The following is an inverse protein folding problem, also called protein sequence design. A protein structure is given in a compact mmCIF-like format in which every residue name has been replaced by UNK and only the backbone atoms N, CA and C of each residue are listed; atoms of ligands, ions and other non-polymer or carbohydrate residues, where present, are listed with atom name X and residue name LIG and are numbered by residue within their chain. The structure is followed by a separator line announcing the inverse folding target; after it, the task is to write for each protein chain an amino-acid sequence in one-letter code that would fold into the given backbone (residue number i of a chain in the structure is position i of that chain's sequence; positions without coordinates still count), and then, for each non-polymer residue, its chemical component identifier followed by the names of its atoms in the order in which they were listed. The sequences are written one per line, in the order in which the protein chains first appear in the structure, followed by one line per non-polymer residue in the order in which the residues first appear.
data_IF_926307305713
#
_entry.id   IF_926307305713
#
_cell.length_a   1.000
_cell.length_b   1.000
_cell.length_c   1.000
_cell.angle_alpha   90.00
_cell.angle_beta   90.00
_cell.angle_gamma   90.00
#
_symmetry.space_group_name_H-M   'P 1'
#
loop_
_entity.id
_entity.type
_entity.pdbx_description
1 polymer ?
#
# COMPACT_ATOMS: atom_id res chain seq x y z
N UNK A 1 -17.27 14.21 -10.55
CA UNK A 1 -16.32 13.55 -9.49
C UNK A 1 -15.32 12.35 -10.08
N UNK A 2 -14.27 11.73 -9.76
CA UNK A 2 -13.66 11.30 -9.75
C UNK A 2 -13.33 10.19 -8.82
N UNK A 3 -13.96 8.76 -9.03
CA UNK A 3 -13.87 7.41 -7.57
C UNK A 3 -12.97 6.78 -8.40
N UNK A 4 -11.50 7.04 -8.37
CA UNK A 4 -10.52 6.16 -9.11
C UNK A 4 -10.55 4.79 -7.75
N UNK A 5 -9.91 3.71 -8.22
CA UNK A 5 -10.01 2.13 -7.64
C UNK A 5 -10.98 1.83 -6.63
N UNK A 6 -12.33 1.98 -6.94
CA UNK A 6 -13.35 1.37 -6.01
C UNK A 6 -13.67 -0.10 -6.43
N UNK A 7 -12.35 -0.94 -5.72
CA UNK A 7 -12.71 -2.54 -6.15
C UNK A 7 -13.09 -3.07 -4.73
N UNK A 8 -13.57 -2.60 -3.77
CA UNK A 8 -14.35 -2.75 -2.57
C UNK A 8 -15.80 -2.46 -2.44
N UNK A 9 -16.89 -3.12 -3.31
CA UNK A 9 -18.17 -2.49 -3.84
C UNK A 9 -18.74 -2.28 -2.49
N UNK A 10 -18.69 -3.08 -1.13
CA UNK A 10 -19.29 -3.41 -0.23
C UNK A 10 -19.38 -2.16 0.20
N UNK A 11 -18.45 -1.49 0.66
CA UNK A 11 -17.95 0.15 0.98
C UNK A 11 -19.39 0.81 0.27
N UNK A 12 -19.76 0.43 -1.19
CA UNK A 12 -20.61 1.34 -1.39
C UNK A 12 -22.29 0.20 -1.26
N UNK A 13 -22.13 -0.31 -0.72
CA UNK A 13 -23.75 -1.27 -0.52
C UNK A 13 -23.94 -2.22 -1.38
N UNK A 14 -22.93 -2.48 -2.38
CA UNK A 14 -23.08 -3.91 -3.46
C UNK A 14 -22.87 -4.90 -2.60
N UNK A 15 -23.52 -5.84 -2.53
CA UNK A 15 -23.60 -7.53 -1.62
C UNK A 15 -23.89 -7.47 -0.19
N UNK A 16 -24.64 -6.53 -0.05
CA UNK A 16 -25.07 -6.86 1.69
C UNK A 16 -26.53 -7.18 1.71
N UNK A 17 -26.82 -8.26 2.37
CA UNK A 17 -28.47 -8.52 2.10
C UNK A 17 -29.05 -7.47 3.28
N UNK A 18 -30.00 -6.63 2.84
CA UNK A 18 -29.86 -5.48 3.34
C UNK A 18 -31.46 -5.59 4.58
N UNK A 19 -30.89 -5.37 5.77
CA UNK A 19 -32.03 -4.54 6.80
C UNK A 19 -31.64 -2.98 6.75
N UNK A 20 -32.63 -2.42 5.88
CA UNK A 20 -32.75 -0.76 5.14
C UNK A 20 -32.18 0.04 6.41
N UNK A 21 -31.60 -0.05 7.47
CA UNK A 21 -30.99 0.52 8.45
C UNK A 21 -29.48 0.48 8.36
N UNK A 22 -28.73 -0.21 7.53
CA UNK A 22 -27.23 -0.55 7.22
C UNK A 22 -27.36 0.14 5.66
N UNK A 23 -28.03 0.12 4.40
CA UNK A 23 -27.52 1.02 3.56
C UNK A 23 -27.54 2.54 3.84
N UNK A 24 -28.46 3.44 4.84
CA UNK A 24 -28.06 4.53 5.42
C UNK A 24 -26.51 4.91 5.80
N UNK A 25 -25.65 3.70 5.71
CA UNK A 25 -23.92 4.08 6.56
C UNK A 25 -23.10 3.55 5.28
N UNK A 26 -23.44 3.43 4.51
CA UNK A 26 -22.50 3.46 2.96
C UNK A 26 -21.94 4.40 1.99
N UNK A 27 -20.89 4.23 2.09
CA UNK A 27 -20.58 5.29 0.79
C UNK A 27 -21.36 5.86 -0.29
N UNK A 28 -22.01 5.26 -0.56
CA UNK A 28 -23.05 5.77 -1.60
C UNK A 28 -23.68 6.80 -1.71
N UNK A 29 -24.16 6.98 -0.10
CA UNK A 29 -25.03 8.34 -0.03
C UNK A 29 -23.64 9.90 -0.35
N UNK A 30 -22.80 9.60 -0.41
CA UNK A 30 -22.18 10.46 -0.31
C UNK A 30 -21.39 11.03 -1.36
N UNK A 31 -21.68 10.00 -2.54
CA UNK A 31 -21.72 10.47 -4.42
C UNK A 31 -22.91 11.12 -4.09
N UNK A 32 -22.70 12.27 -5.21
CA UNK A 32 -23.32 13.52 -6.00
C UNK A 32 -24.38 12.67 -6.84
N UNK A 33 -25.85 13.02 -6.69
CA UNK A 33 -26.77 12.68 -7.57
C UNK A 33 -27.49 14.11 -7.73
N UNK A 34 -27.23 14.09 -9.24
CA UNK A 34 -27.49 15.20 -10.27
C UNK A 34 -28.00 15.44 -11.31
N UNK A 35 -28.75 16.26 -12.13
CA UNK A 35 -29.18 16.00 -13.81
C UNK A 35 -27.68 16.82 -13.86
N UNK A 36 -26.93 17.52 -13.29
CA UNK A 36 -25.15 18.57 -13.51
C UNK A 36 -24.44 17.65 -13.33
N UNK A 37 -23.59 16.89 -13.72
CA UNK A 37 -22.16 16.56 -13.96
C UNK A 37 -22.67 15.37 -14.09
N UNK A 38 -20.83 14.44 -13.80
CA UNK A 38 -20.69 13.00 -14.06
C UNK A 38 -19.71 12.96 -12.94
N UNK A 39 -19.72 11.68 -12.46
CA UNK A 39 -19.50 10.71 -11.98
C UNK A 39 -18.81 9.80 -12.49
N UNK A 40 -17.40 9.59 -12.97
CA UNK A 40 -16.43 8.74 -13.29
C UNK A 40 -16.19 7.56 -12.07
N UNK A 41 -16.37 6.77 -12.11
CA UNK A 41 -15.95 5.36 -11.53
C UNK A 41 -14.63 4.29 -12.38
N UNK A 42 -13.61 4.41 -11.42
CA UNK A 42 -12.86 3.14 -11.77
C UNK A 42 -12.74 1.84 -11.12
N UNK A 43 -12.91 0.91 -11.32
CA UNK A 43 -13.14 -0.24 -10.47
C UNK A 43 -12.32 -1.75 -11.57
N UNK A 44 -11.84 -2.47 -10.88
CA UNK A 44 -11.41 -3.98 -11.09
C UNK A 44 -12.61 -4.99 -11.22
N UNK A 45 -13.64 -4.76 -10.01
CA UNK A 45 -14.67 -5.40 -9.71
C UNK A 45 -15.47 -4.89 -10.76
N UNK A 46 -16.45 -6.02 -11.18
CA UNK A 46 -16.96 -6.03 -12.82
C UNK A 46 -18.14 -5.85 -12.07
N UNK A 47 -18.98 -6.44 -10.71
CA UNK A 47 -19.98 -6.13 -10.34
C UNK A 47 -20.37 -4.79 -10.44
N UNK A 48 -19.43 -3.75 -10.40
CA UNK A 48 -19.84 -2.15 -10.79
C UNK A 48 -20.99 -1.98 -11.51
N UNK A 49 -20.96 -2.76 -12.52
CA UNK A 49 -21.95 -2.51 -13.64
C UNK A 49 -22.85 -3.28 -13.59
N UNK A 50 -24.36 -2.41 -13.14
CA UNK A 50 -25.31 -2.77 -12.89
C UNK A 50 -25.75 -2.55 -11.50
N UNK A 51 -24.46 -2.39 -10.61
CA UNK A 51 -25.30 -1.68 -9.51
C UNK A 51 -24.35 -0.55 -9.18
N UNK A 52 -23.64 -0.10 -8.95
CA UNK A 52 -23.38 1.44 -8.56
C UNK A 52 -23.22 2.07 -10.24
N UNK A 53 -23.59 1.77 -11.10
CA UNK A 53 -23.15 2.15 -12.21
C UNK A 53 -24.10 1.63 -13.62
N UNK A 54 -25.03 1.93 -14.00
CA UNK A 54 -26.01 1.62 -14.85
C UNK A 54 -25.61 0.85 -15.90
N UNK A 55 -26.22 -0.31 -16.43
CA UNK A 55 -25.42 -1.01 -17.54
C UNK A 55 -25.36 -0.27 -19.05
N UNK A 56 -25.85 0.35 -19.20
CA UNK A 56 -25.23 1.28 -20.41
C UNK A 56 -24.13 2.08 -20.45
N UNK A 57 -24.07 2.51 -18.99
CA UNK A 57 -22.63 3.34 -18.69
C UNK A 57 -21.65 2.20 -18.38
N UNK A 58 -20.99 1.61 -18.10
CA UNK A 58 -19.93 0.75 -18.14
C UNK A 58 -19.35 0.60 -19.19
N UNK A 59 -18.24 1.14 -19.09
CA UNK A 59 -17.33 0.81 -20.17
C UNK A 59 -15.97 -0.20 -19.69
N UNK A 60 -16.16 -1.58 -20.51
CA UNK A 60 -14.95 -2.38 -20.52
C UNK A 60 -13.98 -1.85 -21.12
N UNK A 61 -13.06 -1.64 -19.77
CA UNK A 61 -11.58 -1.39 -20.60
C UNK A 61 -11.23 -2.52 -20.72
N UNK A 62 -10.58 -3.19 -22.40
CA UNK A 62 -10.11 -4.24 -22.75
C UNK A 62 -8.79 -4.13 -23.23
N UNK A 63 -7.56 -5.22 -23.01
CA UNK A 63 -6.71 -4.93 -24.20
C UNK A 63 -6.52 -4.39 -24.97
N UNK A 64 -5.21 -3.64 -25.63
CA UNK A 64 -4.77 -2.45 -26.69
C UNK A 64 -4.86 -3.98 -27.82
N UNK A 65 -5.65 -3.08 -28.91
CA UNK A 65 -5.29 -3.83 -30.46
C UNK A 65 -4.13 -3.55 -30.38
N UNK A 66 -3.59 -4.61 -31.51
CA UNK A 66 -2.26 -4.75 -32.07
C UNK A 66 -1.70 -3.99 -32.36
N UNK A 67 -2.15 -2.57 -33.11
CA UNK A 67 -2.09 -1.44 -33.79
C UNK A 67 -1.95 -0.59 -32.51
N UNK A 68 -2.75 -0.51 -31.76
CA UNK A 68 -2.17 0.59 -30.19
C UNK A 68 -0.74 -0.07 -29.77
N UNK A 69 -1.08 -1.32 -28.80
CA UNK A 69 0.11 -1.44 -28.53
C UNK A 69 1.40 -1.91 -29.37
N UNK A 70 1.71 -1.37 -30.58
CA UNK A 70 2.87 -1.90 -31.37
C UNK A 70 3.56 -0.12 -30.84
N UNK A 71 2.10 0.81 -31.28
CA UNK A 71 2.42 2.43 -31.50
C UNK A 71 2.76 2.72 -29.97
N UNK A 72 2.67 2.13 -28.96
CA UNK A 72 2.93 2.34 -27.57
C UNK A 72 4.53 1.98 -27.09
N UNK A 73 4.35 0.43 -27.63
CA UNK A 73 5.80 -0.02 -28.01
C UNK A 73 6.56 0.98 -28.65
N UNK A 74 6.48 1.46 -30.09
CA UNK A 74 7.57 2.13 -30.15
C UNK A 74 7.64 3.47 -29.99
N UNK A 75 6.84 4.04 -29.06
CA UNK A 75 7.11 5.31 -28.50
C UNK A 75 7.74 5.15 -27.05
N UNK A 76 7.70 4.19 -26.57
CA UNK A 76 8.39 3.81 -25.20
C UNK A 76 10.05 3.50 -25.55
N UNK A 77 9.58 3.02 -26.95
CA UNK A 77 11.55 2.58 -27.18
C UNK A 77 11.92 3.58 -27.38
N UNK A 78 11.17 5.02 -28.07
CA UNK A 78 11.82 6.41 -28.59
C UNK A 78 12.23 6.09 -29.95
N UNK A 79 11.49 5.43 -31.30
CA UNK A 79 11.78 5.36 -32.13
C UNK A 79 10.65 6.14 -32.84
N UNK A 80 11.17 6.85 -33.99
CA UNK A 80 10.21 7.61 -34.51
C UNK A 80 9.29 7.01 -35.88
N UNK A 81 7.80 7.38 -35.49
CA UNK A 81 6.99 6.55 -35.84
C UNK A 81 7.15 6.24 -37.51
N UNK A 82 8.01 6.28 -38.58
CA UNK A 82 8.16 5.91 -39.71
C UNK A 82 8.78 4.52 -40.58
N UNK A 83 9.17 3.39 -39.77
CA UNK A 83 9.61 2.33 -39.81
C UNK A 83 8.77 1.33 -39.84
N UNK A 84 8.86 0.27 -40.89
CA UNK A 84 8.18 -0.72 -40.58
C UNK A 84 7.92 -1.65 -39.67
N UNK A 85 7.58 -2.78 -39.27
CA UNK A 85 7.02 -3.43 -38.04
C UNK A 85 8.45 -4.13 -37.93
N UNK A 86 9.21 -3.91 -36.86
CA UNK A 86 10.52 -5.11 -36.77
C UNK A 86 10.11 -6.65 -36.53
N UNK A 87 10.98 -7.42 -36.97
CA UNK A 87 10.79 -8.44 -36.70
C UNK A 87 10.81 -9.25 -35.00
N UNK A 88 9.51 -9.66 -34.58
CA UNK A 88 9.28 -10.42 -33.73
C UNK A 88 8.36 -9.57 -32.81
N UNK A 89 7.68 -8.05 -33.37
CA UNK A 89 6.96 -6.95 -32.37
C UNK A 89 5.68 -7.79 -31.86
N UNK A 90 5.22 -8.36 -33.21
CA UNK A 90 4.07 -8.70 -33.01
C UNK A 90 3.63 -10.18 -32.09
N UNK A 91 4.92 -10.76 -32.36
CA UNK A 91 4.98 -12.20 -31.14
C UNK A 91 5.00 -11.49 -30.16
N UNK A 92 6.28 -10.53 -29.82
CA UNK A 92 6.34 -9.91 -28.44
C UNK A 92 4.65 -9.59 -27.52
N UNK A 93 4.54 -8.76 -28.28
CA UNK A 93 2.84 -7.68 -27.86
C UNK A 93 1.63 -9.21 -28.07
N UNK A 94 1.90 -9.98 -28.57
CA UNK A 94 0.90 -11.30 -28.05
C UNK A 94 1.40 -11.80 -26.74
N UNK A 95 2.60 -12.18 -26.70
CA UNK A 95 3.25 -13.11 -25.62
C UNK A 95 2.60 -11.75 -24.38
N UNK A 96 2.87 -10.36 -24.36
CA UNK A 96 2.26 -9.39 -23.32
C UNK A 96 1.63 -9.40 -23.26
N UNK A 97 0.00 -10.16 -24.19
CA UNK A 97 -0.85 -10.06 -24.00
C UNK A 97 -1.82 -8.76 -24.26
N UNK A 98 -1.35 -7.46 -25.04
CA UNK A 98 -1.29 -6.43 -25.20
C UNK A 98 -1.62 -5.65 -23.92
N UNK A 99 -1.03 -5.71 -22.72
CA UNK A 99 -1.43 -5.10 -21.84
C UNK A 99 -0.72 -3.96 -21.76
N UNK A 100 -0.95 -2.37 -21.48
CA UNK A 100 -0.51 -1.41 -21.80
C UNK A 100 0.76 -1.10 -20.66
N UNK A 101 0.39 -1.88 -19.12
CA UNK A 101 2.13 -1.16 -18.61
C UNK A 101 2.97 -2.53 -18.76
N UNK A 102 2.67 -3.74 -19.15
CA UNK A 102 3.73 -4.43 -19.63
C UNK A 102 4.54 -4.02 -20.76
N UNK A 103 4.00 -3.33 -21.70
CA UNK A 103 4.14 -2.67 -23.08
C UNK A 103 5.60 -1.88 -22.43
N UNK A 104 4.90 -1.12 -21.94
CA UNK A 104 5.88 0.12 -21.06
C UNK A 104 6.50 0.03 -20.69
N UNK A 105 7.05 -1.16 -19.66
CA UNK A 105 8.03 -1.74 -18.89
C UNK A 105 8.94 -2.53 -19.57
N UNK A 106 8.55 -3.34 -20.97
CA UNK A 106 9.54 -3.82 -21.87
C UNK A 106 10.16 -3.06 -22.76
N UNK A 107 9.72 -2.22 -23.26
CA UNK A 107 9.63 -1.18 -24.30
C UNK A 107 10.90 -0.36 -23.69
N UNK A 108 10.71 0.21 -22.10
CA UNK A 108 11.68 1.54 -21.55
C UNK A 108 12.57 -0.12 -21.36
N UNK A 109 12.49 -0.92 -20.92
CA UNK A 109 14.32 -1.96 -20.61
C UNK A 109 14.66 -2.25 -22.16
N UNK A 110 13.93 -2.53 -23.60
CA UNK A 110 14.43 -2.51 -24.22
C UNK A 110 15.27 -1.23 -25.01
N UNK A 111 14.61 -0.12 -25.00
CA UNK A 111 15.42 1.35 -24.81
C UNK A 111 16.52 1.30 -24.38
N UNK A 112 16.59 1.11 -23.01
CA UNK A 112 17.67 1.50 -21.97
C UNK A 112 18.89 0.11 -22.29
N UNK A 113 18.75 -0.80 -23.16
CA UNK A 113 19.69 -1.79 -23.20
C UNK A 113 19.68 -2.00 -24.67
N UNK A 114 19.41 -1.13 -25.44
CA UNK A 114 19.24 -1.56 -27.16
C UNK A 114 19.14 -3.10 -27.45
N UNK A 115 17.90 -3.09 -26.92
CA UNK A 115 17.49 -4.54 -27.45
C UNK A 115 16.42 -4.38 -28.47
N UNK A 116 16.54 -5.71 -29.72
CA UNK A 116 15.47 -5.96 -30.02
C UNK A 116 14.21 -6.64 -29.90
N UNK A 117 12.86 -6.19 -30.40
CA UNK A 117 11.51 -7.16 -30.24
C UNK A 117 11.76 -8.55 -30.08
N UNK A 118 12.57 -9.20 -30.63
CA UNK A 118 13.14 -10.75 -30.67
C UNK A 118 14.26 -11.05 -29.47
N UNK A 119 15.10 -10.49 -29.24
CA UNK A 119 15.73 -10.60 -27.96
C UNK A 119 15.17 -10.33 -26.79
N UNK A 120 14.01 -9.34 -26.44
CA UNK A 120 13.73 -9.75 -25.37
C UNK A 120 12.71 -10.66 -25.30
N UNK A 121 11.78 -10.92 -26.47
CA UNK A 121 11.11 -11.83 -26.34
C UNK A 121 11.54 -13.19 -25.71
N UNK A 122 13.07 -13.91 -26.02
CA UNK A 122 13.60 -14.29 -25.88
C UNK A 122 14.08 -15.01 -24.45
N UNK A 123 13.82 -13.25 -23.71
CA UNK A 123 14.20 -13.50 -22.32
C UNK A 123 12.86 -13.71 -21.58
N UNK A 124 11.95 -13.16 -22.31
CA UNK A 124 10.52 -13.16 -21.74
C UNK A 124 10.09 -14.65 -21.35
N UNK A 125 10.41 -15.64 -22.64
CA UNK A 125 10.16 -17.16 -22.98
C UNK A 125 11.25 -17.43 -21.79
N UNK A 126 12.31 -17.33 -21.91
CA UNK A 126 13.05 -18.02 -20.78
C UNK A 126 12.77 -17.66 -19.35
N UNK A 127 11.99 -17.12 -19.22
CA UNK A 127 10.91 -16.55 -17.32
C UNK A 127 10.29 -17.37 -16.89
N UNK A 128 9.41 -17.96 -18.65
CA UNK A 128 7.95 -18.36 -18.16
C UNK A 128 7.90 -19.86 -17.51
N UNK A 129 9.25 -20.36 -18.08
CA UNK A 129 9.04 -21.71 -17.32
C UNK A 129 9.47 -22.08 -15.85
N UNK A 130 10.00 -20.91 -15.15
CA UNK A 130 9.87 -20.67 -13.55
C UNK A 130 8.57 -20.24 -13.03
N UNK A 131 7.72 -19.77 -13.78
CA UNK A 131 6.28 -19.13 -13.57
C UNK A 131 5.01 -20.14 -14.02
N UNK A 132 5.49 -21.16 -14.56
CA UNK A 132 4.14 -22.27 -14.92
C UNK A 132 3.96 -23.09 -13.99
N UNK A 133 4.99 -22.98 -12.60
CA UNK A 133 5.23 -23.40 -11.31
C UNK A 133 4.13 -22.94 -10.79
N UNK A 134 3.53 -21.60 -10.88
CA UNK A 134 3.04 -20.66 -9.68
C UNK A 134 1.81 -20.24 -10.06
N UNK A 135 0.65 -21.74 -10.55
CA UNK A 135 -0.82 -21.31 -10.62
C UNK A 135 -1.33 -20.77 -9.01
N UNK A 136 -2.17 -19.39 -8.94
CA UNK A 136 -2.60 -19.35 -8.00
C UNK A 136 -2.36 -19.07 -6.64
N UNK A 137 -2.10 -17.89 -6.39
CA UNK A 137 -1.95 -17.52 -4.69
C UNK A 137 -3.07 -16.64 -4.25
N UNK A 138 -3.68 -17.08 -2.75
CA UNK A 138 -4.65 -16.51 -2.27
C UNK A 138 -4.63 -14.98 -1.95
N UNK A 139 -3.31 -14.62 -2.11
CA UNK A 139 -2.76 -12.83 -1.47
C UNK A 139 -3.66 -12.18 -2.70
N UNK A 140 -3.91 -12.49 -3.72
CA UNK A 140 -4.66 -11.56 -5.09
C UNK A 140 -6.13 -11.96 -5.36
N UNK A 141 -6.83 -11.95 -3.96
CA UNK A 141 -8.15 -11.90 -4.06
C UNK A 141 -9.20 -11.28 -5.00
N UNK A 142 -8.65 -10.34 -5.37
CA UNK A 142 -9.22 -9.67 -6.79
C UNK A 142 -7.88 -10.25 -8.48
N UNK A 143 -7.19 -10.79 -8.41
CA UNK A 143 -6.81 -11.37 -9.50
C UNK A 143 -7.44 -12.26 -10.21
N UNK A 144 -8.11 -11.80 -11.25
CA UNK A 144 -8.66 -12.55 -12.28
C UNK A 144 -7.34 -13.66 -12.95
N UNK A 145 -8.22 -14.76 -12.61
CA UNK A 145 -7.32 -16.03 -13.04
C UNK A 145 -6.55 -16.48 -14.26
N UNK A 146 -7.59 -15.35 -15.13
CA UNK A 146 -7.61 -15.08 -16.72
C UNK A 146 -6.27 -14.22 -16.99
N UNK A 147 -5.79 -13.52 -16.39
CA UNK A 147 -4.79 -12.43 -16.45
C UNK A 147 -3.28 -12.88 -16.50
N UNK A 148 -2.66 -12.65 -17.58
CA UNK A 148 -1.60 -13.48 -17.69
C UNK A 148 -0.45 -12.78 -16.94
N UNK A 149 0.71 -13.55 -16.17
CA UNK A 149 1.65 -12.95 -15.69
C UNK A 149 2.95 -11.95 -16.33
N UNK A 150 2.20 -11.55 -17.70
CA UNK A 150 3.40 -10.72 -18.15
C UNK A 150 4.22 -9.94 -17.61
N UNK A 151 3.19 -8.90 -16.58
CA UNK A 151 3.71 -7.90 -15.37
C UNK A 151 4.84 -8.55 -14.61
N UNK A 152 4.34 -9.37 -13.77
CA UNK A 152 5.13 -10.71 -12.78
C UNK A 152 6.37 -10.56 -14.08
N UNK A 153 6.80 -11.15 -14.89
CA UNK A 153 7.92 -11.39 -15.94
C UNK A 153 8.50 -9.98 -16.66
N UNK A 154 7.94 -9.11 -16.74
CA UNK A 154 8.65 -8.10 -17.27
C UNK A 154 9.32 -6.87 -16.16
N UNK A 155 8.60 -7.38 -14.86
CA UNK A 155 9.05 -7.01 -13.80
C UNK A 155 10.53 -7.49 -13.54
N UNK A 156 10.30 -9.13 -13.18
CA UNK A 156 11.72 -9.51 -12.97
C UNK A 156 12.76 -9.28 -13.86
N UNK A 157 12.38 -9.12 -15.19
CA UNK A 157 13.47 -8.84 -16.11
C UNK A 157 14.22 -7.47 -15.58
N UNK A 158 13.60 -6.67 -15.34
CA UNK A 158 13.89 -5.31 -14.73
C UNK A 158 14.60 -5.29 -13.39
N UNK A 159 14.25 -5.87 -12.19
CA UNK A 159 14.55 -5.94 -11.20
C UNK A 159 15.93 -6.69 -11.16
N UNK A 160 16.49 -7.58 -11.99
CA UNK A 160 17.19 -8.47 -11.94
C UNK A 160 18.27 -7.80 -12.72
N UNK A 161 17.91 -6.98 -13.50
CA UNK A 161 18.95 -5.63 -13.81
C UNK A 161 19.16 -4.54 -13.28
N UNK A 162 18.22 -3.91 -12.36
CA UNK A 162 18.15 -2.99 -11.77
C UNK A 162 19.55 -3.32 -10.54
N UNK A 163 19.00 -4.50 -9.70
CA UNK A 163 19.99 -5.11 -8.55
C UNK A 163 21.99 -4.87 -9.39
N UNK A 164 21.92 -5.33 -10.70
CA UNK A 164 23.23 -5.28 -11.04
C UNK A 164 23.30 -3.94 -11.34
N UNK A 165 22.83 -3.13 -11.67
CA UNK A 165 23.63 -1.71 -11.86
C UNK A 165 23.20 -0.84 -10.63
N UNK A 166 22.33 -0.84 -9.73
CA UNK A 166 22.75 -0.50 -8.73
C UNK A 166 21.66 -0.62 -7.36
N UNK A 167 22.46 -1.31 -6.50
CA UNK A 167 21.66 -1.91 -5.17
C UNK A 167 21.14 -0.74 -4.54
N UNK A 168 21.45 0.48 -4.34
CA UNK A 168 20.65 1.81 -4.09
C UNK A 168 19.30 1.92 -4.81
N UNK A 169 18.81 1.63 -6.06
CA UNK A 169 17.90 1.49 -7.08
C UNK A 169 16.58 0.52 -6.32
N UNK A 170 18.03 -0.71 -6.28
CA UNK A 170 17.17 -1.98 -6.16
C UNK A 170 16.49 -2.00 -4.83
N UNK A 171 17.18 -1.56 -3.44
CA UNK A 171 16.14 -0.92 -1.95
C UNK A 171 15.64 -0.18 -1.94
N UNK A 172 15.65 0.66 -2.92
CA UNK A 172 14.18 1.97 -2.80
C UNK A 172 13.29 1.42 -3.22
N UNK A 173 13.28 0.50 -4.80
CA UNK A 173 12.34 0.24 -5.51
C UNK A 173 11.38 -0.89 -4.32
N UNK A 174 12.00 -2.12 -3.32
CA UNK A 174 11.74 -2.65 -3.01
C UNK A 174 10.83 -1.73 -1.47
N UNK A 175 11.28 -0.93 -0.73
CA UNK A 175 11.02 0.01 -0.24
C UNK A 175 9.55 0.31 -1.04
N UNK A 176 9.63 1.08 -1.09
CA UNK A 176 8.20 2.04 -2.03
C UNK A 176 7.49 0.66 -3.13
N UNK A 177 7.36 -0.41 -2.37
CA UNK A 177 6.67 -2.20 -2.57
C UNK A 177 5.65 -1.60 -1.26
N UNK A 178 6.16 -1.28 -0.08
CA UNK A 178 5.53 -1.17 1.02
C UNK A 178 4.47 -0.16 1.38
N UNK A 179 4.66 1.37 0.70
CA UNK A 179 3.70 2.52 1.36
C UNK A 179 2.79 2.39 0.09
N UNK A 180 1.82 3.35 0.35
CA UNK A 180 0.83 3.99 -0.22
C UNK A 180 1.64 4.22 -1.46
N UNK A 181 0.69 3.87 -2.95
CA UNK A 181 1.13 3.76 -4.30
C UNK A 181 1.35 5.20 -4.60
N UNK A 182 0.57 6.48 -4.14
CA UNK A 182 0.73 7.35 -4.41
C UNK A 182 1.11 8.43 -3.65
N UNK A 183 1.61 9.69 -3.99
CA UNK A 183 1.49 10.87 -3.31
C UNK A 183 2.93 10.75 -2.76
N UNK A 184 4.41 9.33 -3.19
CA UNK A 184 5.35 9.37 -2.42
C UNK A 184 6.51 10.31 -2.47
N UNK A 185 6.45 10.45 -0.86
CA UNK A 185 7.32 11.65 -0.78
C UNK A 185 8.97 11.32 -1.37
N UNK A 186 9.75 12.71 -1.79
CA UNK A 186 11.44 12.41 -1.76
C UNK A 186 11.78 11.74 -0.56
N UNK A 187 11.63 12.32 0.54
CA UNK A 187 12.27 11.96 1.61
C UNK A 187 12.17 10.83 2.23
N UNK A 188 10.90 10.16 1.42
CA UNK A 188 10.52 8.92 1.99
C UNK A 188 11.21 7.74 1.27
N UNK A 189 11.74 8.63 0.24
CA UNK A 189 12.57 7.42 -0.89
C UNK A 189 14.14 7.40 -0.68
N UNK A 190 14.79 8.89 -0.32
CA UNK A 190 15.68 9.28 0.05
C UNK A 190 16.24 8.71 1.49
N UNK A 191 15.54 8.10 2.14
CA UNK A 191 15.77 7.92 3.80
C UNK A 191 16.35 6.13 3.38
N UNK A 192 15.94 5.56 2.49
CA UNK A 192 16.91 4.17 1.92
C UNK A 192 18.25 4.41 1.91
N UNK A 193 18.81 5.64 1.36
CA UNK A 193 20.07 5.71 0.80
C UNK A 193 21.25 5.53 2.14
N UNK A 194 20.47 6.49 3.21
CA UNK A 194 21.08 6.39 4.49
C UNK A 194 21.61 5.07 5.27
N UNK A 195 20.58 4.27 5.03
CA UNK A 195 20.95 2.88 4.88
C UNK A 195 21.24 1.80 4.42
N UNK A 196 21.64 1.98 3.34
CA UNK A 196 22.80 1.64 2.53
C UNK A 196 23.75 1.71 2.45
N UNK A 197 24.40 2.76 2.68
CA UNK A 197 26.40 3.13 3.53
C UNK A 197 26.40 2.62 4.78
N UNK A 198 25.62 1.87 5.80
CA UNK A 198 25.93 1.46 7.15
C UNK A 198 26.91 -0.01 6.78
N UNK A 199 26.51 -0.41 6.06
CA UNK A 199 26.62 -1.85 5.51
C UNK A 199 28.36 -1.87 5.32
N UNK A 200 28.95 -1.02 4.93
CA UNK A 200 30.51 -0.87 5.12
C UNK A 200 30.91 -0.43 6.56
N UNK A 201 32.17 -0.97 7.15
CA UNK A 201 32.81 -1.05 8.22
C UNK A 201 33.68 0.76 8.28
N UNK A 202 33.94 0.96 6.77
CA UNK A 202 34.91 2.22 6.97
C UNK A 202 34.79 3.21 6.64
N UNK A 203 33.59 3.65 6.21
CA UNK A 203 32.86 4.49 5.28
C UNK A 203 31.62 5.34 5.96
N UNK A 204 31.83 6.46 6.94
CA UNK A 204 30.70 7.56 6.62
C UNK A 204 31.14 8.80 5.75
N UNK A 205 30.11 8.39 4.81
CA UNK A 205 29.78 8.94 3.52
C UNK A 205 28.43 8.74 3.71
N UNK A 206 27.89 9.53 4.08
CA UNK A 206 26.04 9.76 3.89
C UNK A 206 26.06 9.83 2.21
N UNK A 207 25.26 9.32 1.58
CA UNK A 207 24.97 9.36 0.31
C UNK A 207 24.54 10.78 -0.04
N UNK A 208 25.04 11.53 -1.27
CA UNK A 208 24.66 12.54 -1.90
C UNK A 208 23.23 12.56 -2.36
N UNK A 209 22.71 14.53 -2.47
CA UNK A 209 21.67 14.34 -3.57
C UNK A 209 21.46 13.81 -4.47
N UNK A 210 22.82 13.83 -4.98
CA UNK A 210 22.52 13.59 -6.49
C UNK A 210 23.08 12.14 -7.04
N UNK A 211 23.30 11.30 -6.04
CA UNK A 211 23.59 9.64 -5.95
C UNK A 211 22.22 9.21 -5.80
N UNK A 212 21.23 9.83 -4.87
CA UNK A 212 20.00 9.12 -4.49
C UNK A 212 19.16 9.67 -5.88
N UNK A 213 19.25 11.09 -6.76
CA UNK A 213 18.54 11.08 -7.80
C UNK A 213 18.98 10.40 -8.73
N UNK A 214 19.84 9.79 -9.21
CA UNK A 214 20.49 9.34 -9.86
C UNK A 214 19.33 7.68 -10.10
N UNK A 215 19.75 7.20 -8.63
CA UNK A 215 18.92 5.69 -8.39
C UNK A 215 17.60 6.07 -8.58
N UNK A 216 16.67 7.10 -8.48
CA UNK A 216 15.14 7.16 -8.79
C UNK A 216 15.01 7.34 -10.18
N UNK A 217 16.07 8.30 -10.59
CA UNK A 217 15.89 8.53 -12.48
C UNK A 217 15.89 7.11 -12.82
N UNK A 218 17.21 6.36 -12.79
CA UNK A 218 16.76 4.27 -13.09
C UNK A 218 15.61 3.75 -13.04
N UNK A 219 15.26 4.03 -11.91
CA UNK A 219 13.40 3.29 -11.56
C UNK A 219 12.63 4.21 -12.90
N UNK A 220 12.48 5.35 -12.72
CA UNK A 220 11.67 6.28 -13.87
C UNK A 220 12.20 5.46 -15.59
N UNK A 221 13.18 5.68 -15.34
CA UNK A 221 13.84 4.61 -16.85
C UNK A 221 13.20 3.76 -17.04
N UNK A 222 13.49 2.65 -16.08
CA UNK A 222 12.57 1.39 -16.72
C UNK A 222 11.11 1.33 -15.83
N UNK A 223 10.65 2.78 -15.93
CA UNK A 223 8.82 2.51 -15.69
C UNK A 223 8.22 2.09 -14.88
N UNK A 224 9.43 1.90 -13.64
CA UNK A 224 8.66 1.37 -12.29
C UNK A 224 7.97 2.98 -11.19
N UNK A 225 8.81 4.38 -11.33
CA UNK A 225 8.02 5.20 -10.93
C UNK A 225 8.37 6.12 -11.83
N UNK A 226 6.26 6.99 -11.51
CA UNK A 226 6.61 8.39 -12.37
C UNK A 226 6.38 9.22 -11.31
N UNK A 227 7.03 10.83 -11.64
CA UNK A 227 6.96 12.19 -11.19
C UNK A 227 6.50 13.01 -11.32
N UNK A 228 5.49 13.39 -10.31
CA UNK A 228 4.21 14.19 -10.39
C UNK A 228 5.09 15.77 -9.80
N UNK A 229 5.04 16.63 -10.32
CA UNK A 229 5.34 18.09 -9.55
C UNK A 229 4.47 18.83 -8.83
N UNK A 230 4.20 18.34 -7.31
CA UNK A 230 3.13 19.81 -7.09
C UNK A 230 3.08 21.37 -7.53
N UNK A 231 2.01 22.29 -7.45
CA UNK A 231 2.19 23.45 -7.60
C UNK A 231 3.40 23.99 -6.54
N UNK A 232 3.89 23.89 -5.78
CA UNK A 232 4.92 24.23 -4.99
C UNK A 232 6.71 23.42 -5.31
N UNK A 233 6.73 22.81 -6.37
CA UNK A 233 7.59 22.20 -6.90
C UNK A 233 8.16 21.11 -6.17
N UNK A 234 7.08 20.63 -5.02
CA UNK A 234 7.64 19.07 -4.51
C UNK A 234 7.59 18.26 -5.52
N UNK A 235 8.45 17.37 -4.96
CA UNK A 235 8.60 15.85 -6.08
C UNK A 235 7.72 14.77 -5.27
N UNK A 236 6.37 14.37 -6.08
CA UNK A 236 5.62 13.52 -5.87
C UNK A 236 5.95 12.62 -6.76
N UNK A 237 6.19 10.98 -5.99
CA UNK A 237 6.11 10.13 -6.72
C UNK A 237 5.28 8.95 -6.63
N UNK A 238 5.00 7.90 -7.81
CA UNK A 238 3.83 7.26 -7.72
C UNK A 238 4.38 5.72 -8.30
N UNK A 239 4.10 4.71 -7.89
CA UNK A 239 4.02 3.45 -8.18
C UNK A 239 2.60 2.56 -8.60
N UNK A 240 2.86 2.15 -9.70
CA UNK A 240 1.64 1.18 -10.36
C UNK A 240 1.07 0.36 -9.45
N UNK A 241 0.02 -0.14 -8.50
CA UNK A 241 -0.02 -1.15 -7.55
C UNK A 241 0.25 -2.58 -8.15
N UNK A 242 0.01 -2.96 -9.11
CA UNK A 242 0.26 -4.15 -10.18
C UNK A 242 1.56 -4.52 -9.81
N UNK A 243 2.99 -3.41 -9.80
CA UNK A 243 4.36 -3.31 -9.94
C UNK A 243 4.17 -3.42 -8.57
N UNK A 244 3.61 -2.77 -7.45
CA UNK A 244 3.70 -3.25 -5.93
C UNK A 244 3.93 -4.44 -5.96
N UNK A 245 2.71 -5.17 -6.27
CA UNK A 245 2.33 -6.42 -6.05
C UNK A 245 3.41 -7.47 -6.65
N UNK A 246 4.00 -7.05 -8.02
CA UNK A 246 4.55 -8.00 -8.44
C UNK A 246 6.00 -7.95 -7.54
N UNK A 247 6.51 -6.72 -7.53
CA UNK A 247 7.62 -6.69 -5.96
C UNK A 247 7.31 -7.47 -5.29
N UNK A 248 6.75 -7.33 -4.36
CA UNK A 248 6.29 -8.15 -3.38
C UNK A 248 6.21 -9.87 -3.42
N UNK A 249 5.40 -10.08 -4.43
CA UNK A 249 5.19 -11.43 -4.51
C UNK A 249 6.24 -12.23 -5.58
N UNK A 250 7.45 -11.31 -6.11
CA UNK A 250 8.96 -11.62 -6.26
C UNK A 250 9.35 -12.13 -5.43
N UNK A 251 9.43 -11.14 -4.50
CA UNK A 251 10.10 -11.51 -2.68
C UNK A 251 9.95 -12.64 -2.06
N UNK A 252 8.74 -13.07 -2.50
CA UNK A 252 8.19 -14.08 -1.51
C UNK A 252 8.22 -15.43 -1.91
N UNK A 253 7.72 -15.46 -3.23
CA UNK A 253 8.21 -16.50 -3.88
C UNK A 253 9.73 -17.40 -3.78
N UNK A 254 10.90 -16.17 -3.96
CA UNK A 254 11.95 -16.47 -3.25
C UNK A 254 12.22 -16.86 -2.35
N UNK A 255 11.89 -16.58 -1.71
CA UNK A 255 12.00 -17.08 0.11
C UNK A 255 11.27 -18.32 0.16
N UNK A 256 10.23 -18.38 -0.32
CA UNK A 256 9.45 -19.82 -0.28
C UNK A 256 10.57 -21.03 -1.11
N UNK A 257 10.92 -20.69 -2.36
CA UNK A 257 11.93 -21.55 -3.01
C UNK A 257 13.31 -22.02 -2.14
N UNK A 258 13.51 -20.96 -1.41
CA UNK A 258 14.67 -20.84 -0.56
C UNK A 258 14.62 -21.80 0.45
N UNK A 259 13.50 -21.72 1.03
CA UNK A 259 12.90 -22.92 2.09
C UNK A 259 13.45 -24.44 1.67
N UNK A 260 12.21 -24.52 0.69
CA UNK A 260 12.33 -25.66 0.00
C UNK A 260 13.53 -26.34 -0.36
N UNK A 261 14.40 -25.82 -0.79
CA UNK A 261 15.64 -26.26 -1.54
C UNK A 261 16.77 -26.41 0.04
N UNK A 262 16.32 -26.08 0.87
CA UNK A 262 17.58 -25.73 2.00
C UNK A 262 18.64 -25.33 2.48
N UNK A 263 18.98 -23.98 2.03
CA UNK A 263 19.72 -23.63 3.05
C UNK A 263 21.07 -23.79 1.92
N UNK A 264 21.66 -24.33 0.83
CA UNK A 264 22.94 -24.50 0.54
C UNK A 264 23.31 -23.39 -0.43
N UNK A 265 22.80 -21.96 -0.30
CA UNK A 265 23.50 -20.55 -0.93
C UNK A 265 23.60 -19.93 0.00
N UNK A 266 23.45 -19.96 1.18
CA UNK A 266 23.61 -18.91 2.30
C UNK A 266 25.42 -18.35 2.38
N UNK A 267 25.21 -17.80 1.60
CA UNK A 267 26.42 -16.43 1.59
C UNK A 267 25.24 -15.09 2.70
N UNK A 268 26.49 -14.94 4.23
CA UNK A 268 25.88 -14.31 5.31
C UNK A 268 25.39 -13.11 5.38
N UNK A 269 24.85 -12.57 4.16
CA UNK A 269 23.98 -11.23 3.83
C UNK A 269 22.48 -11.54 3.16
N UNK A 270 22.29 -12.40 3.00
CA UNK A 270 20.83 -12.78 2.59
C UNK A 270 19.60 -12.44 3.40
N UNK A 271 20.02 -12.41 4.66
CA UNK A 271 18.59 -11.85 5.66
C UNK A 271 18.32 -10.40 5.08
N UNK A 272 19.46 -9.68 4.82
CA UNK A 272 18.76 -8.28 4.30
C UNK A 272 18.02 -8.08 2.59
N UNK A 273 17.62 -9.51 2.04
CA UNK A 273 17.00 -9.21 1.09
C UNK A 273 15.82 -10.19 0.99
N UNK A 274 15.13 -10.06 2.13
CA UNK A 274 13.88 -10.96 2.44
C UNK A 274 12.50 -9.96 1.88
N UNK A 275 11.23 -10.67 1.93
CA UNK A 275 10.12 -9.91 2.37
C UNK A 275 9.83 -9.16 3.76
N UNK A 276 10.27 -9.86 4.57
CA UNK A 276 10.58 -9.19 6.00
C UNK A 276 10.76 -8.30 6.32
N UNK A 277 12.57 -8.10 5.31
CA UNK A 277 13.31 -6.81 5.55
C UNK A 277 13.03 -5.78 5.14
N UNK A 278 12.39 -5.87 3.85
CA UNK A 278 12.27 -4.47 3.24
C UNK A 278 10.47 -4.17 4.04
N UNK A 279 10.00 -5.07 4.08
CA UNK A 279 8.33 -4.59 5.26
C UNK A 279 8.85 -3.76 6.03
N UNK A 280 9.82 -4.44 7.20
CA UNK A 280 10.16 -3.64 8.44
C UNK A 280 11.56 -2.31 8.13
N UNK A 281 12.39 -2.27 6.94
CA UNK A 281 13.16 -1.08 6.76
C UNK A 281 11.98 0.08 6.49
N UNK A 282 10.63 -0.26 5.69
CA UNK A 282 9.93 0.71 4.94
C UNK A 282 9.05 1.11 6.61
N UNK A 283 9.03 0.13 7.89
CA UNK A 283 8.42 0.20 9.06
C UNK A 283 9.60 1.58 9.67
N UNK A 284 10.49 1.22 9.50
CA UNK A 284 11.31 2.01 10.66
C UNK A 284 11.56 3.17 9.88
N UNK A 285 11.61 3.46 8.33
CA UNK A 285 11.93 4.71 7.38
C UNK A 285 10.93 5.45 7.98
N UNK A 286 9.02 5.44 7.55
CA UNK A 286 8.34 5.65 7.86
C UNK A 286 7.96 6.01 9.33
N UNK A 287 8.17 5.63 10.56
CA UNK A 287 8.19 5.68 11.59
C UNK A 287 8.64 6.82 12.35
N UNK A 288 10.32 6.61 11.72
CA UNK A 288 11.14 7.84 11.90
C UNK A 288 10.41 9.36 11.05
N UNK A 289 9.78 9.23 9.80
CA UNK A 289 9.37 10.20 9.00
C UNK A 289 8.27 11.05 9.68
N UNK A 290 7.27 9.96 10.10
CA UNK A 290 6.25 10.47 10.93
C UNK A 290 6.27 11.07 12.38
N UNK A 291 5.71 12.66 12.47
CA UNK A 291 6.11 13.43 13.44
C UNK A 291 5.04 13.37 14.94
N UNK A 292 5.21 13.22 16.10
CA UNK A 292 4.19 13.87 16.63
C UNK A 292 2.97 14.83 16.32
N UNK A 293 1.92 14.62 17.03
CA UNK A 293 0.97 15.04 16.09
C UNK A 293 0.99 16.87 17.32
N UNK A 294 1.32 17.33 16.72
CA UNK A 294 1.07 18.94 16.96
C UNK A 294 1.00 20.19 15.78
N UNK A 295 0.16 20.93 16.22
CA UNK A 295 -0.29 22.44 14.89
C UNK A 295 1.16 22.61 14.48
N UNK A 296 2.38 22.60 15.20
CA UNK A 296 3.42 22.67 13.77
C UNK A 296 3.80 21.93 12.74
N UNK A 297 3.15 20.44 13.66
CA UNK A 297 3.77 19.45 12.38
C UNK A 297 2.28 18.44 11.55
N UNK A 298 1.35 18.67 11.90
CA UNK A 298 0.11 18.47 11.03
C UNK A 298 0.31 17.93 9.72
N UNK A 299 0.70 19.46 8.90
CA UNK A 299 1.43 19.20 7.38
C UNK A 299 1.74 17.86 7.45
N UNK A 300 2.67 17.60 7.59
CA UNK A 300 3.94 16.91 7.80
C UNK A 300 2.81 15.28 8.02
N UNK A 301 2.54 15.44 9.56
CA UNK A 301 1.27 13.84 9.59
C UNK A 301 0.63 14.03 7.85
N UNK A 302 -0.33 14.62 8.02
CA UNK A 302 -1.04 14.96 6.31
C UNK A 302 -0.35 13.67 5.71
N UNK A 303 0.67 14.38 5.22
CA UNK A 303 1.64 14.03 3.85
C UNK A 303 2.42 12.47 4.60
N UNK A 304 2.41 11.95 5.51
CA UNK A 304 2.75 10.46 6.08
C UNK A 304 1.77 9.61 6.59
N UNK A 305 0.53 10.25 6.55
CA UNK A 305 -0.74 9.36 7.06
C UNK A 305 -1.04 8.54 6.62
N UNK A 306 -1.41 8.25 5.07
CA UNK A 306 -1.63 7.47 4.10
C UNK A 306 -0.33 6.15 4.00
N UNK A 307 1.15 6.53 4.19
CA UNK A 307 1.92 5.54 4.01
C UNK A 307 1.97 4.75 5.11
N UNK A 308 2.08 5.80 6.55
CA UNK A 308 1.67 5.25 7.80
C UNK A 308 0.85 3.86 8.47
N UNK A 309 -0.13 4.22 7.55
CA UNK A 309 -1.35 3.20 7.49
C UNK A 309 -1.55 1.70 6.58
N UNK A 310 -0.71 2.36 5.71
CA UNK A 310 0.27 0.74 4.61
C UNK A 310 0.56 0.10 5.00
N UNK A 311 1.88 0.82 5.98
CA UNK A 311 2.88 0.20 6.46
C UNK A 311 2.32 -0.84 7.48
N UNK A 312 1.51 -0.51 8.53
CA UNK A 312 0.74 -0.94 9.03
C UNK A 312 0.31 -2.72 9.11
N UNK A 313 -0.21 -2.48 7.84
CA UNK A 313 -0.73 -3.99 6.94
C UNK A 313 0.24 -4.67 7.00
N UNK A 314 1.91 -4.60 6.76
CA UNK A 314 2.66 -5.22 6.46
C UNK A 314 3.19 -5.35 8.07
N UNK A 315 3.07 -5.25 9.21
CA UNK A 315 3.54 -5.77 10.88
C UNK A 315 3.64 -7.03 10.64
N UNK A 316 2.85 -8.25 10.37
CA UNK A 316 2.97 -9.66 10.70
C UNK A 316 4.42 -10.36 9.55
N UNK A 317 4.06 -9.37 8.18
CA UNK A 317 5.53 -10.18 7.51
C UNK A 317 6.39 -9.16 7.65
N UNK A 318 6.73 -8.23 8.54
CA UNK A 318 8.18 -7.16 9.13
C UNK A 318 8.19 -7.89 10.44
N UNK A 319 7.19 -8.96 11.22
CA UNK A 319 7.22 -9.57 12.23
C UNK A 319 7.43 -8.16 13.26
N UNK A 320 7.20 -7.18 13.34
CA UNK A 320 7.23 -5.57 13.98
C UNK A 320 6.07 -5.54 14.40
N UNK A 321 4.90 -6.35 14.98
CA UNK A 321 3.61 -6.26 15.02
C UNK A 321 3.61 -4.64 15.91
N UNK A 322 4.58 -4.63 17.08
CA UNK A 322 4.05 -4.48 18.33
C UNK A 322 4.61 -2.61 17.99
N UNK A 323 5.90 -2.33 16.81
CA UNK A 323 6.43 -0.92 16.46
C UNK A 323 5.20 -0.45 15.68
N UNK A 324 4.30 -1.34 14.69
CA UNK A 324 3.60 -0.64 13.70
C UNK A 324 2.20 -0.41 14.36
N UNK A 325 1.78 -0.79 15.43
CA UNK A 325 0.98 -0.50 16.44
C UNK A 325 1.19 1.11 17.14
N UNK A 326 2.57 0.81 17.15
CA UNK A 326 2.80 2.51 18.39
C UNK A 326 2.67 3.24 16.95
N UNK A 327 3.12 3.03 15.96
CA UNK A 327 2.96 4.21 14.26
C UNK A 327 1.70 4.51 14.85
N UNK A 328 0.92 3.48 14.23
CA UNK A 328 -0.60 3.43 14.07
C UNK A 328 -1.57 4.34 15.03
N UNK A 329 -0.94 3.84 16.78
CA UNK A 329 -1.23 5.00 17.55
C UNK A 329 -0.66 6.60 17.25
N UNK A 330 0.21 6.72 16.83
CA UNK A 330 0.58 7.82 16.56
C UNK A 330 -0.34 8.87 15.33
N UNK A 331 -0.67 7.82 14.53
CA UNK A 331 -1.43 8.29 13.23
C UNK A 331 -2.79 8.39 14.21
N UNK A 332 -3.42 7.61 15.24
CA UNK A 332 -4.59 7.79 16.07
C UNK A 332 -4.81 9.16 16.26
N UNK A 333 -4.07 9.27 17.03
CA UNK A 333 -3.51 10.91 17.82
C UNK A 333 -4.08 12.36 17.30
N UNK A 334 -3.24 11.94 16.10
CA UNK A 334 -3.32 12.86 14.54
C UNK A 334 -5.00 12.96 13.90
N UNK A 335 -5.33 12.28 13.48
CA UNK A 335 -6.47 11.59 13.47
C UNK A 335 -7.86 12.36 14.50
N UNK A 336 -7.41 12.11 15.96
CA UNK A 336 -8.37 12.59 16.98
C UNK A 336 -7.97 14.58 16.92
N UNK A 337 -6.62 14.70 17.19
CA UNK A 337 -6.81 16.36 16.67
C UNK A 337 -6.95 16.99 15.80
N UNK A 338 -7.60 16.25 14.57
CA UNK A 338 -7.87 17.04 13.58
C UNK A 338 -9.39 16.48 13.41
N UNK A 339 -9.96 16.14 14.67
CA UNK A 339 -11.25 15.46 14.46
C UNK A 339 -11.94 14.27 13.47
N UNK A 340 -11.21 13.63 12.95
CA UNK A 340 -11.73 12.56 11.89
C UNK A 340 -11.72 11.56 12.44
N UNK A 341 -12.65 10.83 12.83
CA UNK A 341 -12.96 10.08 14.14
C UNK A 341 -13.61 8.78 12.71
N UNK A 342 -13.92 8.91 11.59
CA UNK A 342 -14.21 7.59 11.10
C UNK A 342 -12.96 7.07 10.50
N UNK A 343 -11.56 7.96 10.14
CA UNK A 343 -10.24 7.41 9.36
C UNK A 343 -9.62 6.91 10.69
N UNK A 344 -10.12 7.05 11.89
CA UNK A 344 -9.19 7.09 13.14
C UNK A 344 -10.11 5.45 13.52
N UNK A 345 -10.62 5.28 13.74
CA UNK A 345 -11.19 3.66 14.39
C UNK A 345 -10.57 2.38 13.24
N UNK A 346 -10.78 2.34 11.90
CA UNK A 346 -9.53 1.42 11.66
C UNK A 346 -8.12 1.41 11.91
N UNK A 347 -7.83 2.43 12.08
CA UNK A 347 -6.51 2.55 12.59
C UNK A 347 -6.41 2.09 14.00
N UNK A 348 -7.01 2.50 15.30
CA UNK A 348 -7.11 2.10 16.30
C UNK A 348 -7.95 0.63 16.31
N UNK A 349 -8.59 0.09 15.72
CA UNK A 349 -8.83 -1.05 15.47
C UNK A 349 -7.63 -2.00 15.43
N UNK A 350 -6.91 -1.75 13.97
CA UNK A 350 -5.25 -2.40 13.76
C UNK A 350 -4.73 -2.46 14.81
N UNK A 351 -4.29 -1.25 14.97
CA UNK A 351 -3.47 -0.90 16.48
C UNK A 351 -3.62 -2.14 17.60
N UNK A 352 -4.83 -1.95 18.47
CA UNK A 352 -5.49 -2.57 18.72
C UNK A 352 -5.46 -4.33 18.93
N UNK A 353 -5.66 -4.81 17.60
CA UNK A 353 -5.28 -6.11 16.69
C UNK A 353 -3.83 -6.94 17.31
N UNK A 354 -2.95 -5.74 16.49
CA UNK A 354 -1.52 -6.05 16.70
C UNK A 354 -1.13 -6.07 17.77
N UNK A 355 -1.24 -5.49 19.30
CA UNK A 355 -1.22 -5.23 20.48
C UNK A 355 -1.75 -6.80 21.16
N UNK A 356 -2.99 -6.50 21.06
CA UNK A 356 -3.29 -8.12 21.13
C UNK A 356 -3.12 -9.37 21.45
N UNK A 357 -2.47 -9.34 19.88
CA UNK A 357 -1.73 -10.71 18.91
C UNK A 357 -0.67 -10.91 20.24
N UNK A 358 0.44 -9.68 19.90
CA UNK A 358 1.74 -10.57 20.51
C UNK A 358 1.97 -10.33 21.67
N UNK A 359 1.76 -9.08 22.24
CA UNK A 359 1.18 -8.58 24.29
C UNK A 359 0.26 -9.53 25.12
N UNK A 360 -0.73 -9.70 24.41
CA UNK A 360 -1.81 -10.80 25.07
C UNK A 360 -2.63 -9.52 25.68
N UNK A 361 -4.04 -9.52 26.58
CA UNK A 361 -5.45 -8.69 26.75
C UNK A 361 -5.26 -7.97 27.58
N UNK A 362 -3.93 -8.63 28.77
CA UNK A 362 -3.31 -7.88 29.69
C UNK A 362 -2.63 -6.95 30.18
N UNK A 363 -1.77 -6.71 28.81
CA UNK A 363 -0.79 -5.50 28.84
C UNK A 363 -0.94 -4.20 28.84
N UNK A 364 -0.43 -3.42 29.47
CA UNK A 364 -0.79 -2.22 29.70
C UNK A 364 -1.27 -1.18 27.79
N UNK A 365 -0.34 -1.77 26.81
CA UNK A 365 -0.53 -1.30 25.93
C UNK A 365 -1.64 -1.51 24.87
N UNK A 366 -2.33 -2.98 25.31
CA UNK A 366 -3.01 -3.78 24.67
C UNK A 366 -4.37 -2.99 25.21
N UNK A 367 -4.11 -2.89 26.39
CA UNK A 367 -5.86 -2.27 27.06
C UNK A 367 -5.96 -0.54 27.04
N UNK A 368 -4.49 0.37 26.59
CA UNK A 368 -4.27 1.50 25.78
C UNK A 368 -5.27 1.18 24.70
N UNK A 369 -4.46 0.73 23.88
CA UNK A 369 -5.50 0.53 22.50
C UNK A 369 -6.82 0.24 22.35
N UNK A 370 -7.63 -0.43 22.96
CA UNK A 370 -8.84 -0.66 23.33
C UNK A 370 -9.43 0.80 24.24
N UNK A 371 -8.55 1.42 24.99
CA UNK A 371 -9.53 2.29 25.48
C UNK A 371 -9.65 3.81 24.68
N UNK A 372 -8.79 4.02 23.67
CA UNK A 372 -8.22 4.83 22.52
C UNK A 372 -9.56 4.49 21.42
N UNK A 373 -9.97 3.30 21.57
CA UNK A 373 -10.88 2.44 19.77
C UNK A 373 -12.16 2.93 20.48
N UNK A 374 -12.42 2.67 22.08
CA UNK A 374 -13.58 3.08 22.79
C UNK A 374 -13.88 4.90 22.88
N UNK A 375 -12.78 5.52 22.97
CA UNK A 375 -13.00 6.92 22.85
C UNK A 375 -13.54 7.16 21.36
N UNK A 376 -12.81 6.53 20.33
CA UNK A 376 -13.13 6.76 18.94
C UNK A 376 -14.50 6.41 18.77
N UNK A 377 -15.39 5.44 19.77
CA UNK A 377 -16.51 5.04 19.84
C UNK A 377 -17.54 5.82 20.08
N UNK A 378 -17.30 6.48 21.36
CA UNK A 378 -17.89 7.76 22.11
C UNK A 378 -17.39 8.91 20.96
N UNK A 379 -16.59 9.47 19.84
CA UNK A 379 -16.32 10.37 19.67
C UNK A 379 -17.02 10.53 18.12
N UNK A 380 -17.97 9.06 18.03
CA UNK A 380 -19.23 8.89 16.95
C UNK A 380 -20.23 8.71 17.25
N UNK A 381 -20.67 8.59 19.05
CA UNK A 381 -21.62 8.78 19.33
C UNK A 381 -21.98 7.57 19.63
N UNK A 382 -21.43 6.73 19.13
CA UNK A 382 -21.62 5.26 19.77
C UNK A 382 -21.18 4.86 20.97
N UNK A 383 -22.12 5.85 21.89
CA UNK A 383 -22.07 5.09 23.27
C UNK A 383 -22.01 3.64 23.70
N UNK A 384 -22.77 2.87 23.53
CA UNK A 384 -23.19 1.70 23.75
C UNK A 384 -21.87 0.94 23.63
N UNK A 385 -21.68 1.08 22.67
CA UNK A 385 -19.88 0.47 22.03
C UNK A 385 -18.56 0.72 22.90
N UNK A 386 -18.47 2.58 22.75
CA UNK A 386 -17.51 3.18 23.80
C UNK A 386 -17.77 2.39 25.19
N UNK A 387 -19.53 2.27 25.56
CA UNK A 387 -19.44 2.07 27.08
C UNK A 387 -18.54 0.52 27.62
N UNK A 388 -19.05 -0.40 26.68
CA UNK A 388 -18.92 -1.48 26.38
C UNK A 388 -17.21 -1.90 26.97
N UNK A 389 -16.27 -1.64 25.77
CA UNK A 389 -15.04 -1.18 25.69
C UNK A 389 -14.44 -0.81 27.08
N UNK A 390 -14.78 0.54 27.10
CA UNK A 390 -14.35 1.12 28.49
C UNK A 390 -14.49 0.88 29.89
N UNK A 391 -15.43 0.01 29.95
CA UNK A 391 -15.86 -1.35 31.07
C UNK A 391 -14.85 -2.61 31.32
N UNK A 392 -14.48 -2.90 29.96
CA UNK A 392 -13.38 -4.20 29.56
C UNK A 392 -12.04 -3.76 29.99
N UNK A 393 -11.79 -2.21 29.64
CA UNK A 393 -10.27 -1.84 30.04
C UNK A 393 -10.30 -1.48 31.58
N UNK A 394 -11.36 -1.00 31.90
CA UNK A 394 -11.14 -0.63 33.16
C UNK A 394 -10.90 -2.06 34.78
N UNK A 395 -11.77 -2.67 33.89
CA UNK A 395 -12.11 -4.24 34.71
C UNK A 395 -10.51 -4.59 34.56
N UNK A 396 -9.98 -4.92 33.44
CA UNK A 396 -8.08 -4.73 33.03
C UNK A 396 -6.85 -4.25 33.79
N UNK A 397 -7.66 -2.85 33.50
CA UNK A 397 -6.61 -1.58 34.35
C UNK A 397 -6.69 -1.99 36.09
N UNK A 398 -7.83 -2.37 36.63
CA UNK A 398 -7.86 -2.56 37.82
C UNK A 398 -7.07 -4.02 38.45
N UNK A 399 -7.05 -4.68 37.90
CA UNK A 399 -6.38 -6.29 37.72
C UNK A 399 -5.13 -5.58 37.89
N UNK A 400 -4.04 -5.25 36.68
CA UNK A 400 -2.85 -4.96 36.20
C UNK A 400 -2.74 -3.97 36.79
N UNK A 401 -3.07 -2.88 36.71
CA UNK A 401 -2.29 -1.47 37.07
C UNK A 401 -2.70 -0.74 38.70
N UNK A 402 -3.60 -1.33 39.61
CA UNK A 402 -4.33 -0.89 40.57
C UNK A 402 -4.83 0.49 40.45
N UNK A 403 -5.94 0.66 41.41
CA UNK A 403 -6.89 1.59 41.65
C UNK A 403 -6.51 2.80 41.54
N UNK A 404 -5.45 3.28 41.75
CA UNK A 404 -5.08 4.86 41.43
C UNK A 404 -4.02 4.84 40.66
N UNK A 405 -3.72 4.20 39.47
CA UNK A 405 -2.83 4.35 38.73
C UNK A 405 -3.75 5.50 37.70
N UNK A 406 -2.84 6.55 36.89
CA UNK A 406 -3.60 7.34 36.09
C UNK A 406 -4.77 6.55 35.52
N UNK A 407 -4.05 6.19 34.28
CA UNK A 407 -4.82 5.19 33.40
C UNK A 407 -6.18 4.69 33.89
N UNK A 408 -6.28 3.91 34.84
CA UNK A 408 -7.41 3.82 35.95
C UNK A 408 -8.48 4.64 36.40
N UNK A 409 -7.59 5.92 36.55
CA UNK A 409 -8.38 6.99 37.06
C UNK A 409 -9.27 7.55 35.96
N UNK A 410 -8.16 7.67 34.75
CA UNK A 410 -8.73 8.40 33.32
C UNK A 410 -9.85 7.26 32.65
N UNK A 411 -9.81 5.83 32.75
CA UNK A 411 -10.87 4.99 32.89
C UNK A 411 -12.56 5.50 33.43
N UNK A 412 -12.14 6.06 34.72
CA UNK A 412 -12.97 6.03 35.29
C UNK A 412 -14.25 7.28 34.89
N UNK A 413 -12.98 8.29 34.52
CA UNK A 413 -13.25 9.82 34.05
C UNK A 413 -14.32 9.75 33.13
N UNK A 414 -13.88 8.96 31.79
CA UNK A 414 -14.68 8.58 30.39
C UNK A 414 -15.79 7.96 30.80
N UNK A 415 -15.86 6.81 31.65
CA UNK A 415 -17.16 5.78 31.80
C UNK A 415 -18.21 6.63 32.36
N UNK A 416 -17.82 7.78 33.25
CA UNK A 416 -18.61 8.99 34.02
C UNK A 416 -19.48 9.81 32.70
N UNK A 417 -18.08 10.13 31.97
CA UNK A 417 -18.95 11.03 30.66
C UNK A 417 -19.99 10.67 29.68
N UNK A 418 -19.55 8.86 29.29
CA UNK A 418 -20.75 8.17 28.40
C UNK A 418 -21.63 7.95 29.39
N UNK A 419 -21.92 8.11 30.83
CA UNK A 419 -22.95 7.41 31.29
C UNK A 419 -23.74 9.12 31.18
N UNK A 420 -23.00 9.94 31.03
CA UNK A 420 -23.77 11.03 31.47
C UNK A 420 -24.40 11.51 29.90
N UNK A 421 -23.74 11.34 29.07
CA UNK A 421 -24.14 11.28 27.27
C UNK A 421 -25.39 10.02 27.31
N UNK A 422 -25.27 9.03 27.59
CA UNK A 422 -26.53 7.90 27.74
C UNK A 422 -27.61 8.79 28.61
N UNK A 423 -27.64 9.11 29.66
CA UNK A 423 -28.83 9.81 30.59
C UNK A 423 -29.58 10.98 29.85
N UNK A 424 -28.41 11.61 29.23
CA UNK A 424 -29.33 13.09 28.16
C UNK A 424 -30.40 12.62 26.74
N UNK A 425 -29.46 11.43 26.33
CA UNK A 425 -30.66 10.77 25.09
C UNK A 425 -31.91 10.98 25.26
N UNK A 426 -31.97 10.74 26.07
CA UNK A 426 -34.24 10.20 26.28
C UNK A 426 -34.30 11.63 26.54
N UNK A 427 -33.90 12.65 26.25
CA UNK A 427 -34.07 14.14 26.60
C UNK A 427 -34.38 15.52 25.29
N UNK A 428 -34.38 14.18 24.09
CA UNK A 428 -34.08 14.75 22.89
C UNK A 428 -34.68 13.99 21.82
N UNK A 429 -36.31 13.52 21.75
CA UNK A 429 -37.17 12.24 21.54
C UNK A 429 -38.16 13.21 21.21
#
# INVERSE_FOLDING_TARGET
MVVDNADDLRLFGVGQQANDEEMNDTLYKYVPHGSQGTVLWTSRDAHIVGTLVGSPRGIAVRSMTMDEAATLLARRRGDSSTVEREAGVDALLEELHCLPLAISQAGAYMRRMSMTAEQYLGFLRQGKTRWDMLKASDADRHRRPEVSNSMLETSRISTKRIRTESEMSYRMLHVVAYVDSQDIPYELIAAVADRCDNDKEDSVKQATEIEVLEAITRLKEFSFLSLRQTEQGERRYEMHKLVQEALRYGLRVRGTIEKILGETLSTENESENSEAYYAGTTLQIVDGLFPPSEPSSWARCEQYMKHAIRVGEWAEVSRMEVKAATLLQRVSYFLYDRGRWREREPVDSRAWVLRRKVLGEKHPDTIRSMAELATTYHAQGRYDEALQLHQTALGLRRHVLVENHPDTMQSVAYLASIREALQQLPSLV
#
